data_IF_408748418852
#
_entry.id   IF_408748418852
#
_cell.length_a   1.000
_cell.length_b   1.000
_cell.length_c   1.000
_cell.angle_alpha   90.00
_cell.angle_beta   90.00
_cell.angle_gamma   90.00
#
_symmetry.space_group_name_H-M   'P 1'
#
loop_
_entity.id
_entity.type
_entity.pdbx_description
1 polymer ?
#
# COMPACT_ATOMS: atom_id res chain seq x y z
N UNK A 1 -12.51 20.19 3.14
CA UNK A 1 -11.04 20.24 2.49
C UNK A 1 -10.26 18.78 2.60
N UNK A 2 -10.54 18.55 1.05
CA UNK A 2 -9.21 17.08 1.20
C UNK A 2 -8.37 17.82 0.56
N UNK A 3 -7.40 17.20 1.41
CA UNK A 3 -5.79 17.54 1.45
C UNK A 3 -5.21 16.43 0.39
N UNK A 4 -4.33 17.02 -0.56
CA UNK A 4 -4.03 15.57 -2.16
C UNK A 4 -2.34 15.79 -1.64
N UNK A 5 -2.03 14.37 -1.64
CA UNK A 5 -0.93 13.67 -1.06
C UNK A 5 0.34 14.10 -2.07
N UNK A 6 1.22 14.39 -1.82
CA UNK A 6 2.28 14.59 -2.54
C UNK A 6 3.69 14.32 -2.47
N UNK A 7 4.71 13.76 -2.74
CA UNK A 7 5.79 12.82 -3.02
C UNK A 7 6.73 14.62 -2.75
N UNK A 8 7.65 14.19 -1.47
CA UNK A 8 8.34 15.75 -1.08
C UNK A 8 9.86 15.29 -1.60
N UNK A 9 10.24 13.93 -2.04
CA UNK A 9 11.59 13.89 -2.44
C UNK A 9 11.54 14.04 -3.91
N UNK A 10 10.03 14.02 -4.94
CA UNK A 10 9.93 14.36 -6.47
C UNK A 10 9.91 16.22 -6.31
N UNK A 11 11.52 17.18 -6.62
CA UNK A 11 11.32 18.04 -6.78
C UNK A 11 10.77 18.96 -7.70
N UNK A 12 11.23 18.20 -8.89
CA UNK A 12 10.26 18.56 -10.24
C UNK A 12 8.61 18.68 -9.99
N UNK A 13 7.95 17.47 -9.54
CA UNK A 13 6.40 17.79 -9.01
C UNK A 13 5.99 18.60 -7.97
N UNK A 14 7.03 18.73 -7.12
CA UNK A 14 6.59 20.09 -6.38
C UNK A 14 6.75 21.19 -6.87
N UNK A 15 7.44 21.34 -7.87
CA UNK A 15 7.69 23.33 -8.52
C UNK A 15 6.56 23.05 -9.40
N UNK A 16 6.41 22.38 -10.08
CA UNK A 16 5.11 21.73 -11.42
C UNK A 16 3.75 22.23 -10.71
N UNK A 17 3.60 22.11 -9.12
CA UNK A 17 2.40 22.57 -8.98
C UNK A 17 1.76 24.01 -9.06
N UNK A 18 2.91 25.09 -9.26
CA UNK A 18 2.73 26.44 -9.60
C UNK A 18 2.35 27.34 -8.10
N UNK A 19 2.59 26.69 -6.97
CA UNK A 19 2.26 26.98 -5.63
C UNK A 19 3.17 28.21 -5.02
N UNK A 20 4.04 28.54 -5.80
CA UNK A 20 4.77 29.88 -5.08
C UNK A 20 6.22 29.06 -4.44
N UNK A 21 6.57 27.92 -4.33
CA UNK A 21 7.56 27.19 -4.26
C UNK A 21 8.73 27.16 -4.92
N UNK A 22 9.88 27.94 -4.34
CA UNK A 22 11.24 27.98 -4.81
C UNK A 22 11.88 26.58 -5.11
N UNK A 23 12.84 26.46 -5.86
CA UNK A 23 13.62 25.28 -6.65
C UNK A 23 14.24 25.28 -5.23
N UNK A 24 14.91 26.14 -4.53
CA UNK A 24 15.47 25.72 -3.05
C UNK A 24 14.33 25.47 -2.22
N UNK A 25 13.60 25.86 -1.58
CA UNK A 25 12.39 25.62 -0.88
C UNK A 25 11.57 24.01 -0.77
N UNK A 26 12.05 23.26 -2.76
CA UNK A 26 11.60 22.12 -2.75
C UNK A 26 12.72 21.28 -2.36
N UNK A 27 13.97 21.46 -2.39
CA UNK A 27 15.32 21.37 -2.06
C UNK A 27 15.45 20.80 -1.08
N UNK A 28 14.93 21.81 -0.15
CA UNK A 28 14.96 21.11 1.51
C UNK A 28 14.21 20.53 1.51
N UNK A 29 12.60 20.57 1.11
CA UNK A 29 11.59 19.21 1.64
C UNK A 29 12.88 18.05 1.11
N UNK A 30 12.70 18.17 0.47
CA UNK A 30 13.30 16.61 -0.60
C UNK A 30 14.92 15.94 0.72
N UNK A 31 15.34 17.16 0.71
CA UNK A 31 16.90 16.59 1.04
C UNK A 31 16.62 16.40 3.23
N UNK A 32 15.33 16.53 3.66
CA UNK A 32 14.53 16.10 4.49
C UNK A 32 14.34 14.68 4.20
N UNK A 33 13.48 14.52 3.23
CA UNK A 33 13.08 13.32 2.67
C UNK A 33 14.27 11.96 2.71
N UNK A 34 15.14 12.71 1.88
CA UNK A 34 16.41 11.91 1.97
C UNK A 34 17.06 11.49 3.22
N UNK A 35 17.23 12.42 4.08
CA UNK A 35 17.44 12.30 5.60
C UNK A 35 16.77 11.37 5.99
N UNK A 36 15.31 10.96 6.29
CA UNK A 36 14.78 9.95 6.48
C UNK A 36 14.42 8.89 5.71
N UNK A 37 14.95 8.65 4.11
CA UNK A 37 15.44 7.22 3.72
C UNK A 37 16.85 6.80 4.31
N UNK A 38 17.80 7.94 4.83
CA UNK A 38 19.13 7.51 5.13
C UNK A 38 19.41 7.35 6.49
N UNK A 39 18.13 7.62 7.26
CA UNK A 39 17.81 7.55 8.77
C UNK A 39 18.60 8.21 9.30
N UNK A 40 18.72 9.88 8.90
CA UNK A 40 19.86 10.76 9.33
C UNK A 40 19.24 11.64 10.35
N UNK A 41 18.79 10.84 11.90
CA UNK A 41 17.82 11.29 12.48
C UNK A 41 18.40 13.12 13.55
N UNK A 42 19.59 13.55 13.42
CA UNK A 42 20.31 14.40 13.44
C UNK A 42 19.97 15.44 12.72
N UNK A 43 19.96 15.06 11.78
CA UNK A 43 19.64 16.09 10.23
C UNK A 43 18.03 16.81 10.35
N UNK A 44 17.34 15.75 10.63
CA UNK A 44 16.03 15.55 10.55
C UNK A 44 15.47 16.83 12.07
N UNK A 45 15.95 16.23 12.91
CA UNK A 45 15.45 16.93 14.57
C UNK A 45 16.26 18.25 14.03
N UNK A 46 17.48 18.66 13.58
CA UNK A 46 17.74 20.32 12.90
C UNK A 46 17.34 20.71 12.26
N UNK A 47 16.56 20.48 10.84
CA UNK A 47 15.47 20.70 9.90
C UNK A 47 14.09 20.62 10.23
N UNK A 48 13.95 20.06 11.31
CA UNK A 48 12.09 19.85 10.96
C UNK A 48 11.66 21.28 11.20
N UNK A 49 11.82 21.86 11.97
CA UNK A 49 10.82 23.20 11.96
C UNK A 49 11.02 24.11 10.20
N UNK A 50 12.19 24.26 9.83
CA UNK A 50 12.06 24.70 8.76
C UNK A 50 11.50 23.27 7.88
N UNK A 51 11.75 22.91 7.69
CA UNK A 51 10.43 21.92 6.80
C UNK A 51 9.18 21.84 7.18
N UNK A 52 8.60 22.07 8.28
CA UNK A 52 7.23 22.11 8.64
C UNK A 52 6.87 23.62 7.99
N UNK A 53 7.72 24.67 8.49
CA UNK A 53 7.43 26.20 8.32
C UNK A 53 7.21 26.65 6.38
N UNK A 54 7.58 25.73 5.75
CA UNK A 54 7.51 25.50 4.33
C UNK A 54 6.71 24.74 4.12
N UNK A 55 6.23 23.61 4.66
CA UNK A 55 4.63 22.95 4.27
C UNK A 55 3.55 23.98 4.38
N UNK A 56 3.70 24.94 6.07
CA UNK A 56 2.38 25.30 6.11
C UNK A 56 2.25 26.74 5.60
N UNK A 57 3.54 26.89 4.94
CA UNK A 57 3.54 28.51 3.75
C UNK A 57 3.27 27.98 2.20
N UNK A 58 3.42 27.09 2.01
CA UNK A 58 3.36 26.67 0.67
C UNK A 58 2.50 25.48 0.52
N UNK A 59 2.23 24.67 0.92
CA UNK A 59 1.84 23.14 0.56
C UNK A 59 0.03 23.06 1.05
N UNK A 60 -0.14 23.77 2.39
CA UNK A 60 -1.05 23.25 3.29
C UNK A 60 -2.25 24.43 2.51
N UNK A 61 -2.30 26.09 2.82
CA UNK A 61 -2.75 26.73 1.69
C UNK A 61 -3.22 26.62 0.25
N UNK A 62 -2.54 25.28 -0.29
CA UNK A 62 -2.92 24.88 -1.64
C UNK A 62 -3.66 23.34 -1.21
N UNK A 63 -4.02 23.12 -0.14
CA UNK A 63 -4.54 21.68 -0.03
C UNK A 63 -3.26 20.73 -0.35
N UNK A 64 -2.30 20.83 0.12
CA UNK A 64 -1.05 19.77 -0.35
C UNK A 64 -1.24 19.50 1.30
N UNK A 65 -0.19 18.20 0.96
CA UNK A 65 0.28 17.53 2.16
C UNK A 65 0.96 16.34 1.80
N UNK A 66 2.68 16.07 2.39
CA UNK A 66 3.03 14.71 2.25
C UNK A 66 3.19 13.96 3.62
N UNK A 67 2.85 12.66 3.34
CA UNK A 67 3.00 11.46 4.65
C UNK A 67 4.08 12.22 5.57
N UNK A 68 5.13 12.21 5.47
CA UNK A 68 6.38 12.94 6.26
C UNK A 68 5.73 13.98 6.73
N UNK A 69 5.38 14.78 6.47
CA UNK A 69 4.83 16.01 7.12
C UNK A 69 3.74 15.22 8.48
N UNK A 70 3.05 14.92 7.94
CA UNK A 70 1.68 14.23 8.37
C UNK A 70 2.63 14.18 9.96
N UNK A 71 3.54 13.00 9.78
CA UNK A 71 4.06 12.22 11.31
C UNK A 71 5.32 13.49 11.82
N UNK A 72 5.70 14.54 11.45
CA UNK A 72 6.47 15.45 11.79
C UNK A 72 5.27 16.66 12.29
N UNK A 73 4.68 16.94 12.02
CA UNK A 73 3.64 17.87 12.53
C UNK A 73 3.05 17.11 14.17
N UNK A 74 2.57 16.22 14.04
CA UNK A 74 2.76 14.66 15.59
C UNK A 74 3.78 14.74 15.91
N UNK A 75 4.78 14.94 15.89
CA UNK A 75 5.96 14.86 16.54
C UNK A 75 6.23 16.54 17.08
N UNK A 76 5.91 17.03 16.71
CA UNK A 76 6.32 18.98 16.71
C UNK A 76 5.07 18.92 17.69
N UNK A 77 3.49 18.38 17.80
CA UNK A 77 2.30 18.63 18.58
C UNK A 77 3.36 18.13 20.00
N UNK A 78 3.68 16.71 19.63
CA UNK A 78 3.97 16.04 21.02
C UNK A 78 5.03 16.85 22.09
N UNK A 79 6.35 17.50 21.10
CA UNK A 79 7.04 18.27 21.46
C UNK A 79 6.61 19.77 22.16
N UNK A 80 5.68 19.77 21.46
CA UNK A 80 5.32 21.53 22.25
C UNK A 80 4.13 21.41 23.18
N UNK A 81 3.64 20.20 23.35
CA UNK A 81 2.15 19.96 24.14
C UNK A 81 2.27 18.52 25.01
N UNK A 82 3.43 18.74 25.72
CA UNK A 82 3.52 17.45 26.77
C UNK A 82 2.07 16.64 26.96
N UNK A 83 1.13 17.41 27.89
CA UNK A 83 0.24 16.96 28.36
C UNK A 83 -0.77 16.60 27.38
N UNK A 84 -0.71 16.84 25.67
CA UNK A 84 -1.33 15.76 24.72
C UNK A 84 -0.91 14.49 24.41
N UNK A 85 0.40 14.31 24.87
CA UNK A 85 1.23 13.41 25.07
C UNK A 85 1.03 12.20 25.86
N UNK A 86 0.69 13.28 27.05
CA UNK A 86 0.03 12.80 28.32
C UNK A 86 -1.10 11.43 28.28
N UNK A 87 -1.94 12.57 27.52
CA UNK A 87 -3.66 12.18 27.43
C UNK A 87 -3.47 10.77 26.64
N UNK A 88 -2.11 10.90 25.40
CA UNK A 88 -2.29 9.52 24.46
C UNK A 88 -1.42 8.51 25.42
N UNK A 89 -0.98 8.77 26.13
CA UNK A 89 -0.09 7.72 26.97
C UNK A 89 -1.36 6.84 27.81
N UNK A 90 -2.23 7.69 28.09
CA UNK A 90 -3.74 7.19 28.97
C UNK A 90 -4.11 6.16 28.15
N UNK A 91 -4.84 6.64 26.96
CA UNK A 91 -5.61 6.19 25.28
C UNK A 91 -5.47 5.54 25.08
N UNK A 92 -4.26 5.23 25.05
CA UNK A 92 -3.53 3.93 24.34
C UNK A 92 -2.72 3.13 25.37
N UNK A 93 -3.58 2.05 25.88
CA UNK A 93 -2.95 1.22 27.54
C UNK A 93 -2.13 0.11 26.52
N UNK A 94 -2.11 -0.30 25.00
CA UNK A 94 -1.89 -1.82 24.83
C UNK A 94 -1.80 -0.67 22.98
N UNK A 95 -0.46 -1.40 23.03
CA UNK A 95 -0.17 -0.77 21.21
C UNK A 95 0.69 -1.97 20.74
N UNK A 96 -0.70 -2.17 19.28
CA UNK A 96 0.09 -3.15 18.20
C UNK A 96 0.29 -2.77 17.28
N UNK A 97 1.73 -3.27 16.64
CA UNK A 97 2.43 -2.88 15.43
C UNK A 97 2.38 -3.95 14.92
N UNK A 98 2.12 -3.92 13.40
CA UNK A 98 2.08 -5.17 12.29
C UNK A 98 3.30 -4.65 11.49
N UNK A 99 3.88 -5.76 10.80
CA UNK A 99 5.14 -5.39 9.98
C UNK A 99 5.86 -4.39 10.51
N UNK A 100 6.18 -4.72 11.48
CA UNK A 100 6.93 -3.91 12.31
C UNK A 100 8.21 -3.44 11.76
N UNK A 101 9.08 -4.31 11.00
CA UNK A 101 10.42 -4.49 10.49
C UNK A 101 10.82 -3.05 9.30
N UNK A 102 9.12 -2.99 8.13
CA UNK A 102 9.39 -1.50 7.89
C UNK A 102 8.96 -0.35 8.21
N UNK A 103 8.75 -0.18 9.45
CA UNK A 103 9.26 1.35 9.81
C UNK A 103 10.20 2.19 9.68
N UNK A 104 10.17 3.53 9.14
CA UNK A 104 11.27 4.24 9.39
C UNK A 104 11.42 5.06 10.20
N UNK A 105 12.70 5.84 10.29
CA UNK A 105 13.27 6.71 11.38
C UNK A 105 11.74 7.75 12.46
N UNK A 106 11.11 7.89 11.29
CA UNK A 106 9.96 9.30 12.54
C UNK A 106 9.05 8.50 12.62
N UNK A 107 9.05 7.70 11.88
CA UNK A 107 7.18 6.43 12.35
C UNK A 107 7.51 5.95 14.02
N UNK A 108 9.38 5.26 14.21
CA UNK A 108 9.87 4.92 15.29
C UNK A 108 10.04 5.82 16.07
N UNK A 109 10.51 7.22 15.94
CA UNK A 109 10.34 8.34 16.90
C UNK A 109 8.99 8.40 17.46
N UNK A 110 7.66 8.61 17.12
CA UNK A 110 6.45 8.81 17.26
C UNK A 110 6.01 7.12 17.88
N UNK A 111 6.00 6.24 17.68
CA UNK A 111 6.09 5.42 18.56
C UNK A 111 6.70 5.52 19.69
N UNK A 112 7.81 5.67 19.96
CA UNK A 112 8.76 5.73 20.38
C UNK A 112 8.15 6.52 21.75
N UNK A 113 7.20 7.89 21.37
CA UNK A 113 6.87 9.11 22.46
C UNK A 113 5.86 8.35 22.65
N UNK A 114 5.21 7.40 21.89
CA UNK A 114 3.86 7.45 22.57
C UNK A 114 3.89 5.75 23.48
N UNK A 115 4.81 5.18 23.56
CA UNK A 115 4.96 4.34 24.68
C UNK A 115 5.56 4.99 26.02
N UNK A 116 5.03 4.37 26.82
CA UNK A 116 5.06 5.51 28.21
C UNK A 116 5.50 3.75 29.17
N UNK A 117 5.99 3.73 30.47
CA UNK A 117 6.01 2.60 31.51
C UNK A 117 5.06 1.80 31.84
N UNK A 118 3.52 2.72 31.44
CA UNK A 118 2.41 1.81 31.75
C UNK A 118 1.71 1.07 30.34
N UNK A 119 2.20 1.70 29.43
CA UNK A 119 1.99 0.53 27.77
C UNK A 119 2.34 -0.78 27.71
N UNK A 120 1.41 -1.33 27.33
CA UNK A 120 1.69 -2.82 26.96
C UNK A 120 2.08 -2.88 25.17
N UNK A 121 3.17 -2.90 24.98
CA UNK A 121 3.34 -3.27 23.54
C UNK A 121 3.48 -4.30 22.88
N UNK A 122 3.52 -4.43 21.83
CA UNK A 122 3.50 -5.87 20.57
C UNK A 122 3.90 -5.47 19.07
N UNK A 123 5.07 -6.17 19.28
CA UNK A 123 5.52 -5.90 18.18
C UNK A 123 5.80 -6.98 17.00
N UNK A 124 5.04 -6.97 15.86
CA UNK A 124 5.10 -8.23 15.16
C UNK A 124 5.36 -7.65 13.82
N UNK A 125 6.05 -8.96 13.28
CA UNK A 125 7.60 -8.81 11.90
C UNK A 125 7.65 -9.68 11.68
N UNK A 126 8.53 -9.54 10.50
CA UNK A 126 9.48 -10.88 9.57
C UNK A 126 10.82 -9.80 9.18
N UNK A 127 11.92 -9.53 9.83
CA UNK A 127 13.10 -9.08 9.60
C UNK A 127 13.57 -9.70 7.97
N UNK A 128 12.83 -10.82 8.01
CA UNK A 128 13.45 -11.19 6.61
C UNK A 128 12.20 -10.67 4.95
N UNK A 129 11.83 -10.22 6.05
CA UNK A 129 10.53 -9.37 4.75
C UNK A 129 10.65 -7.82 4.51
N UNK A 130 11.71 -7.36 5.13
CA UNK A 130 11.84 -6.30 5.07
C UNK A 130 12.45 -5.72 4.27
N UNK A 131 11.54 -5.14 2.62
CA UNK A 131 11.50 -4.87 1.26
C UNK A 131 11.05 -3.66 1.66
N UNK A 132 11.20 -2.56 2.71
CA UNK A 132 11.01 -0.88 2.22
C UNK A 132 12.28 -0.02 2.88
N UNK A 133 13.45 -0.90 2.54
CA UNK A 133 14.48 0.01 2.36
C UNK A 133 14.89 1.09 1.76
N UNK A 134 14.35 0.84 0.61
CA UNK A 134 14.56 2.30 -0.42
C UNK A 134 13.58 3.39 0.16
N UNK A 135 12.54 3.46 1.05
CA UNK A 135 11.98 4.15 2.04
C UNK A 135 12.01 4.62 3.02
N UNK A 136 13.55 3.90 3.17
CA UNK A 136 13.68 4.28 5.06
C UNK A 136 13.05 3.31 6.40
N UNK A 137 13.08 2.45 5.72
CA UNK A 137 12.95 1.26 6.39
C UNK A 137 14.15 0.79 7.42
N UNK A 138 13.87 0.91 9.03
CA UNK A 138 15.46 1.19 9.70
C UNK A 138 16.11 -0.55 9.72
N UNK A 139 17.20 -0.65 9.63
CA UNK A 139 18.03 -1.77 9.49
C UNK A 139 17.97 -2.40 10.68
N UNK A 140 17.94 -4.00 11.02
CA UNK A 140 17.78 -4.74 12.63
C UNK A 140 17.01 -3.75 13.43
N UNK A 141 15.62 -3.44 13.23
CA UNK A 141 14.97 -2.59 13.88
C UNK A 141 14.26 -3.56 15.14
N UNK A 142 13.80 -4.56 14.78
CA UNK A 142 13.22 -5.48 15.63
C UNK A 142 13.98 -5.68 16.76
N UNK A 143 15.79 -6.17 16.48
CA UNK A 143 16.81 -6.18 17.69
C UNK A 143 16.68 -4.76 18.28
N UNK A 144 16.84 -3.63 17.95
CA UNK A 144 16.85 -2.33 18.61
C UNK A 144 15.96 -2.07 19.32
N UNK A 145 14.53 -2.23 18.72
CA UNK A 145 13.46 -1.89 19.46
C UNK A 145 13.19 -3.52 20.91
N UNK A 146 13.72 -4.44 20.95
CA UNK A 146 13.59 -5.46 21.30
C UNK A 146 14.63 -5.05 23.23
N UNK A 147 15.92 -4.11 22.85
CA UNK A 147 17.03 -3.92 23.87
C UNK A 147 16.60 -2.59 24.29
N UNK A 148 16.09 -1.84 23.16
CA UNK A 148 15.34 -0.07 23.68
C UNK A 148 14.02 -0.71 24.83
N UNK A 149 13.70 -1.22 24.72
CA UNK A 149 12.17 -1.43 25.62
C UNK A 149 12.37 -2.57 25.98
N UNK A 150 13.11 -3.06 26.22
CA UNK A 150 13.70 -4.80 27.15
C UNK A 150 12.43 -5.63 27.07
N UNK A 151 12.21 -6.07 25.70
CA UNK A 151 11.11 -6.46 25.08
C UNK A 151 11.32 -8.27 24.96
N UNK A 152 10.63 -9.36 25.79
CA UNK A 152 10.44 -10.41 25.68
C UNK A 152 10.28 -10.70 23.62
N UNK A 153 11.27 -11.87 23.18
CA UNK A 153 10.84 -12.07 21.65
C UNK A 153 10.07 -13.59 22.13
N UNK A 154 9.52 -14.06 20.60
CA UNK A 154 8.65 -14.83 20.56
C UNK A 154 8.57 -15.17 18.89
N UNK A 155 9.78 -16.55 19.18
CA UNK A 155 9.26 -16.63 17.38
C UNK A 155 8.15 -17.98 17.18
N UNK A 156 7.43 -17.50 16.09
CA UNK A 156 6.60 -18.16 15.35
C UNK A 156 6.92 -18.92 14.76
N UNK A 157 7.32 -20.53 14.55
CA UNK A 157 7.97 -21.39 13.93
C UNK A 157 6.88 -21.98 13.14
N UNK A 158 5.59 -22.36 13.48
CA UNK A 158 4.82 -22.93 12.64
C UNK A 158 3.93 -22.33 11.41
N UNK A 159 4.20 -22.86 9.99
CA UNK A 159 4.20 -21.93 8.68
C UNK A 159 2.55 -22.75 8.75
N UNK A 160 1.62 -21.80 9.28
CA UNK A 160 0.00 -22.66 8.52
C UNK A 160 -0.53 -22.04 7.23
N UNK A 161 0.38 -21.52 6.85
CA UNK A 161 -0.29 -20.65 5.07
C UNK A 161 0.15 -21.86 4.02
N UNK A 162 1.30 -22.50 4.71
CA UNK A 162 1.43 -23.74 3.38
C UNK A 162 2.02 -24.96 4.00
N UNK A 163 1.09 -24.99 5.24
CA UNK A 163 1.20 -26.77 5.89
C UNK A 163 0.74 -27.69 5.17
N UNK A 164 -0.27 -27.70 3.68
CA UNK A 164 -1.06 -28.32 3.34
C UNK A 164 0.06 -29.12 1.80
N UNK A 165 1.39 -27.44 1.92
CA UNK A 165 2.13 -27.93 0.51
C UNK A 165 3.64 -27.78 0.82
N UNK A 166 3.88 -29.57 1.12
CA UNK A 166 5.18 -29.84 1.31
C UNK A 166 6.61 -28.99 0.17
N UNK A 167 5.74 -28.64 -0.50
CA UNK A 167 7.26 -27.80 -1.27
C UNK A 167 7.36 -26.32 -1.38
N UNK A 168 6.08 -25.65 -0.92
CA UNK A 168 6.57 -24.33 -0.38
C UNK A 168 6.66 -24.31 0.96
N UNK A 169 6.95 -25.50 1.70
CA UNK A 169 6.94 -25.59 3.30
C UNK A 169 8.92 -25.20 3.06
N UNK A 170 9.53 -26.29 2.23
CA UNK A 170 10.90 -26.49 1.98
C UNK A 170 11.13 -24.87 1.29
N UNK A 171 10.68 -25.04 0.41
CA UNK A 171 10.88 -23.64 -0.06
C UNK A 171 11.36 -22.41 0.56
N UNK A 172 10.29 -22.08 1.36
CA UNK A 172 10.28 -21.06 2.60
C UNK A 172 11.48 -21.11 3.44
N UNK A 173 11.58 -22.61 4.02
CA UNK A 173 12.49 -23.12 5.17
C UNK A 173 13.89 -22.79 4.19
N UNK A 174 14.09 -23.13 2.87
CA UNK A 174 15.43 -22.43 1.97
C UNK A 174 16.22 -21.29 2.03
N UNK A 175 15.20 -20.69 1.30
CA UNK A 175 15.03 -19.05 2.23
C UNK A 175 15.42 -18.58 3.16
N UNK A 176 14.95 -18.97 4.17
CA UNK A 176 15.36 -18.12 5.64
C UNK A 176 16.79 -19.11 5.71
N UNK A 177 17.14 -20.15 5.51
CA UNK A 177 18.11 -20.62 5.90
C UNK A 177 19.03 -19.54 5.23
N UNK A 178 18.84 -19.60 3.92
CA UNK A 178 19.61 -18.91 2.99
C UNK A 178 19.99 -17.13 3.40
N UNK A 179 19.19 -16.61 3.93
CA UNK A 179 18.75 -15.78 4.18
C UNK A 179 19.84 -15.38 6.06
N UNK A 180 19.92 -16.40 6.58
CA UNK A 180 20.36 -16.48 8.15
C UNK A 180 22.18 -16.92 7.78
N UNK A 181 22.50 -17.43 7.08
CA UNK A 181 23.77 -17.48 6.55
C UNK A 181 23.79 -17.58 4.81
N UNK A 182 23.82 -16.93 4.43
CA UNK A 182 24.06 -16.38 2.83
C UNK A 182 25.27 -17.37 1.96
N UNK A 183 26.35 -17.25 2.90
CA UNK A 183 28.10 -17.61 2.73
C UNK A 183 27.73 -19.15 2.71
N UNK A 184 27.10 -19.92 3.46
CA UNK A 184 26.93 -21.33 3.45
C UNK A 184 25.89 -21.74 4.30
N UNK A 185 24.72 -21.73 3.66
CA UNK A 185 23.48 -22.25 4.00
C UNK A 185 23.18 -23.70 4.82
N UNK A 186 22.33 -23.99 5.75
CA UNK A 186 22.39 -25.17 5.37
C UNK A 186 20.83 -25.77 5.07
N UNK A 187 21.14 -26.07 3.85
CA UNK A 187 20.55 -26.64 3.33
C UNK A 187 20.52 -28.08 2.53
N UNK A 188 19.64 -29.27 2.96
CA UNK A 188 20.04 -30.28 3.12
C UNK A 188 19.35 -30.80 1.74
N UNK A 189 18.40 -29.87 1.37
CA UNK A 189 17.44 -30.37 0.53
C UNK A 189 16.97 -29.46 -0.57
N UNK A 190 17.31 -29.55 -2.02
CA UNK A 190 16.75 -28.44 -2.65
C UNK A 190 15.08 -28.00 -3.08
N UNK A 191 14.55 -26.92 -2.94
CA UNK A 191 13.36 -27.35 -3.40
C UNK A 191 12.74 -27.25 -4.58
N UNK A 192 11.87 -27.61 -5.08
CA UNK A 192 11.59 -28.08 -6.51
C UNK A 192 11.06 -26.34 -7.32
N UNK A 193 12.05 -25.52 -7.77
CA UNK A 193 11.93 -24.18 -8.77
C UNK A 193 11.76 -24.33 -10.00
N UNK A 194 10.60 -24.76 -10.75
CA UNK A 194 10.85 -24.46 -12.43
C UNK A 194 10.82 -23.56 -12.53
N UNK A 195 12.34 -23.28 -13.15
CA UNK A 195 13.05 -22.26 -13.87
C UNK A 195 12.72 -22.25 -15.78
N UNK A 196 12.51 -21.45 -15.93
CA UNK A 196 12.20 -21.65 -17.55
C UNK A 196 12.84 -20.04 -18.06
N UNK A 197 13.37 -19.91 -19.20
CA UNK A 197 13.99 -19.25 -19.73
C UNK A 197 13.46 -18.81 -21.38
N UNK A 198 12.86 -18.18 -21.82
CA UNK A 198 12.28 -17.82 -23.27
C UNK A 198 13.02 -17.01 -23.89
N UNK A 199 13.05 -17.12 -25.65
CA UNK A 199 13.79 -16.41 -26.37
C UNK A 199 13.44 -14.97 -26.67
N UNK A 200 12.34 -14.82 -25.99
CA UNK A 200 11.31 -13.82 -26.41
C UNK A 200 9.88 -13.03 -25.28
N UNK A 201 9.75 -12.28 -25.34
CA UNK A 201 8.47 -11.84 -24.11
C UNK A 201 6.98 -12.91 -24.38
N UNK A 202 6.61 -13.13 -26.17
CA UNK A 202 6.10 -13.67 -26.33
C UNK A 202 6.07 -14.95 -26.20
N UNK A 203 6.99 -15.80 -26.27
CA UNK A 203 7.11 -16.88 -26.04
C UNK A 203 6.58 -17.33 -24.41
N UNK A 204 7.35 -16.17 -23.59
CA UNK A 204 6.77 -16.39 -22.08
C UNK A 204 5.31 -15.82 -21.78
N UNK A 205 4.83 -14.95 -22.48
CA UNK A 205 3.51 -15.03 -22.50
C UNK A 205 2.69 -16.21 -22.87
N UNK A 206 3.08 -16.33 -23.75
CA UNK A 206 2.23 -17.60 -24.72
C UNK A 206 1.98 -18.93 -23.50
N UNK A 207 3.88 -19.49 -22.93
CA UNK A 207 3.78 -20.03 -21.76
C UNK A 207 3.00 -20.47 -20.67
N UNK A 208 2.99 -18.68 -20.22
CA UNK A 208 1.91 -18.26 -19.00
C UNK A 208 0.74 -18.49 -19.19
N UNK A 209 0.05 -18.50 -20.62
CA UNK A 209 -0.87 -19.08 -20.82
C UNK A 209 -1.53 -20.40 -20.54
N UNK A 210 -0.27 -20.88 -21.34
CA UNK A 210 -0.70 -22.28 -21.59
C UNK A 210 -0.74 -23.11 -20.09
N UNK A 211 0.38 -22.60 -18.97
CA UNK A 211 0.26 -23.20 -17.66
C UNK A 211 -1.05 -22.84 -17.16
N UNK A 212 -1.29 -21.96 -17.14
CA UNK A 212 -2.10 -21.27 -16.78
C UNK A 212 -4.32 -22.34 -16.77
N UNK A 213 -3.97 -22.24 -18.60
CA UNK A 213 -4.99 -23.17 -18.90
C UNK A 213 -4.79 -24.49 -18.05
N UNK A 214 -3.48 -25.31 -18.35
CA UNK A 214 -3.89 -26.79 -17.74
C UNK A 214 -4.23 -26.59 -16.22
N UNK A 215 -3.32 -25.78 -15.59
CA UNK A 215 -3.87 -25.72 -13.65
C UNK A 215 -5.55 -25.66 -14.10
N UNK A 216 -6.11 -24.95 -14.88
CA UNK A 216 -7.61 -24.59 -14.78
C UNK A 216 -8.91 -26.04 -15.42
N UNK A 217 -7.72 -26.80 -15.95
CA UNK A 217 -8.41 -27.75 -16.65
C UNK A 217 -7.91 -28.54 -15.59
N UNK A 218 -7.42 -28.98 -14.29
CA UNK A 218 -6.98 -29.49 -13.26
C UNK A 218 -8.03 -29.54 -12.22
N UNK A 219 -8.03 -27.87 -12.19
CA UNK A 219 -8.70 -27.51 -11.02
C UNK A 219 -9.82 -26.32 -11.30
N UNK A 220 -10.69 -26.37 -11.74
CA UNK A 220 -11.58 -25.09 -11.99
C UNK A 220 -11.73 -24.13 -11.07
N UNK A 221 -11.54 -24.13 -9.61
CA UNK A 221 -11.33 -23.25 -8.86
C UNK A 221 -10.30 -22.47 -8.24
N UNK A 222 -9.28 -22.65 -9.18
CA UNK A 222 -7.49 -22.34 -8.60
C UNK A 222 -7.29 -21.29 -8.96
N UNK A 223 -6.88 -20.30 -8.25
CA UNK A 223 -6.08 -18.61 -8.41
C UNK A 223 -5.20 -18.98 -8.40
N UNK A 224 -4.56 -18.70 -9.39
CA UNK A 224 -3.21 -18.29 -10.00
C UNK A 224 -3.08 -16.58 -9.85
N UNK A 225 -1.47 -16.64 -9.48
CA UNK A 225 -1.35 -15.10 -9.21
C UNK A 225 0.39 -14.98 -10.06
N UNK A 226 -0.07 -13.98 -10.85
CA UNK A 226 1.12 -13.59 -11.83
C UNK A 226 1.96 -12.52 -11.40
N UNK A 227 3.26 -12.66 -10.13
CA UNK A 227 4.16 -11.88 -9.91
C UNK A 227 5.18 -11.24 -10.56
N UNK A 228 4.90 -9.89 -10.50
CA UNK A 228 5.93 -9.06 -11.81
C UNK A 228 6.48 -8.19 -11.02
N UNK A 229 7.88 -7.55 -11.04
CA UNK A 229 8.52 -6.39 -10.81
C UNK A 229 8.12 -4.88 -10.86
N UNK A 230 7.12 -4.88 -12.07
CA UNK A 230 6.52 -4.01 -12.78
C UNK A 230 5.94 -3.89 -13.35
N UNK A 231 5.56 -1.93 -14.31
CA UNK A 231 4.64 -2.00 -14.91
C UNK A 231 6.03 -2.22 -16.30
N UNK A 232 5.66 -2.97 -17.38
CA UNK A 232 6.80 -3.33 -18.64
C UNK A 232 6.16 -3.66 -19.57
N UNK A 233 6.55 -4.22 -21.07
CA UNK A 233 6.34 -4.53 -21.90
C UNK A 233 6.13 -5.76 -21.76
N UNK A 234 6.53 -6.88 -20.82
CA UNK A 234 6.32 -8.42 -20.47
C UNK A 234 4.92 -8.40 -20.15
N UNK A 235 4.85 -7.34 -19.59
CA UNK A 235 3.32 -7.06 -18.40
C UNK A 235 2.44 -7.52 -19.63
N UNK A 236 2.25 -6.44 -20.37
CA UNK A 236 1.63 -6.47 -21.64
C UNK A 236 1.64 -7.29 -22.24
N UNK A 237 2.98 -7.88 -22.70
CA UNK A 237 2.53 -8.84 -23.77
C UNK A 237 1.83 -10.30 -22.77
N UNK A 238 1.75 -10.65 -21.67
CA UNK A 238 1.20 -11.81 -20.76
C UNK A 238 -0.51 -11.37 -20.68
N UNK A 239 -0.68 -10.07 -20.60
CA UNK A 239 -2.02 -9.93 -20.35
C UNK A 239 -2.76 -10.13 -21.62
N UNK A 240 -2.09 -9.31 -23.01
CA UNK A 240 -2.52 -9.51 -24.22
C UNK A 240 -2.70 -11.18 -24.82
N UNK A 241 -1.52 -12.29 -23.99
CA UNK A 241 -1.79 -13.82 -24.24
C UNK A 241 -2.79 -14.21 -23.48
N UNK A 242 -3.12 -13.46 -22.20
CA UNK A 242 -4.31 -13.98 -21.15
C UNK A 242 -5.57 -13.49 -22.15
N UNK A 243 -5.88 -12.42 -22.42
CA UNK A 243 -7.27 -12.17 -23.42
C UNK A 243 -6.84 -12.62 -24.39
N UNK A 244 -6.03 -13.04 -25.30
CA UNK A 244 -6.02 -14.29 -26.64
C UNK A 244 -6.57 -15.24 -26.20
N UNK A 245 -6.79 -15.97 -25.16
CA UNK A 245 -7.04 -17.39 -24.43
C UNK A 245 -8.07 -17.24 -23.67
N UNK A 246 -8.93 -16.01 -23.74
CA UNK A 246 -10.32 -15.80 -22.92
C UNK A 246 -9.99 -16.37 -21.69
N UNK A 247 -8.93 -15.74 -21.02
CA UNK A 247 -8.78 -16.27 -19.68
C UNK A 247 -9.23 -14.44 -18.69
N UNK A 248 -9.58 -14.88 -18.14
CA UNK A 248 -10.21 -13.59 -16.99
C UNK A 248 -9.02 -13.53 -16.24
N UNK A 249 -8.69 -12.32 -16.20
CA UNK A 249 -7.41 -12.02 -14.90
C UNK A 249 -7.62 -10.42 -13.92
N UNK A 250 -7.18 -10.01 -12.87
CA UNK A 250 -7.81 -8.73 -12.26
C UNK A 250 -6.10 -8.55 -12.56
N UNK A 251 -5.78 -7.45 -12.74
CA UNK A 251 -4.34 -6.64 -12.68
C UNK A 251 -4.71 -5.26 -11.61
N UNK A 252 -3.75 -6.41 -10.38
CA UNK A 252 -3.37 -5.49 -9.69
C UNK A 252 -2.11 -4.30 -9.20
N UNK A 253 -2.17 -3.94 -10.27
CA UNK A 253 -1.21 -2.87 -10.57
C UNK A 253 -1.55 -1.35 -10.76
N UNK A 254 -2.71 -1.03 -10.35
CA UNK A 254 -3.47 0.14 -10.46
C UNK A 254 -2.38 0.73 -8.95
N UNK A 255 -1.46 2.10 -9.83
CA UNK A 255 -1.01 2.58 -8.50
C UNK A 255 -1.66 3.68 -8.30
N UNK A 256 -1.52 3.95 -7.18
CA UNK A 256 -2.26 5.21 -6.49
C UNK A 256 -1.79 6.53 -7.50
N UNK A 257 -1.30 6.07 -8.43
CA UNK A 257 -1.04 7.44 -9.09
C UNK A 257 -1.61 7.55 -10.85
N UNK A 258 -2.52 6.44 -10.71
CA UNK A 258 -3.26 6.24 -12.03
C UNK A 258 -4.17 7.83 -11.88
N UNK A 259 -4.21 8.63 -12.16
CA UNK A 259 -5.00 10.19 -11.91
C UNK A 259 -6.38 9.31 -12.48
N UNK A 260 -6.86 8.66 -13.56
CA UNK A 260 -8.01 8.26 -14.17
C UNK A 260 -8.71 7.10 -13.15
N UNK A 261 -8.00 5.98 -12.19
CA UNK A 261 -8.16 5.37 -11.53
C UNK A 261 -8.93 6.00 -10.46
N UNK A 262 -8.22 7.13 -9.65
CA UNK A 262 -8.95 7.67 -8.84
C UNK A 262 -9.63 9.09 -8.81
N UNK A 263 -9.92 9.28 -10.49
CA UNK A 263 -10.83 9.90 -10.56
C UNK A 263 -11.89 8.87 -10.79
N UNK A 264 -12.01 7.82 -11.03
CA UNK A 264 -12.80 7.01 -11.11
C UNK A 264 -13.34 6.59 -9.71
N UNK A 265 -12.97 5.95 -9.08
CA UNK A 265 -13.21 5.97 -7.37
C UNK A 265 -13.35 7.16 -6.70
N UNK A 266 -12.89 8.12 -7.48
CA UNK A 266 -13.50 9.44 -6.17
C UNK A 266 -14.86 10.05 -6.85
N UNK A 267 -15.48 9.69 -7.77
CA UNK A 267 -16.33 9.58 -8.53
C UNK A 267 -17.83 8.56 -8.00
N UNK A 268 -17.24 7.49 -7.48
CA UNK A 268 -17.79 6.28 -7.45
C UNK A 268 -18.09 6.81 -5.52
N UNK A 269 -17.12 7.10 -4.85
CA UNK A 269 -17.59 7.67 -3.79
C UNK A 269 -18.24 9.11 -3.51
N UNK A 270 -18.21 10.16 -4.72
CA UNK A 270 -19.14 10.92 -4.77
C UNK A 270 -20.25 10.60 -4.56
N UNK A 271 -20.76 9.93 -5.51
CA UNK A 271 -22.27 9.33 -5.83
C UNK A 271 -22.81 8.40 -4.32
N UNK A 272 -21.83 7.93 -3.87
CA UNK A 272 -22.29 6.75 -2.80
C UNK A 272 -22.54 8.17 -1.32
N UNK A 273 -21.52 8.82 -1.11
CA UNK A 273 -22.08 9.89 -0.06
C UNK A 273 -23.33 10.76 -0.69
N UNK A 274 -23.75 11.15 -1.97
CA UNK A 274 -24.48 11.84 -2.13
C UNK A 274 -25.85 11.43 -1.95
N UNK A 275 -25.67 9.89 -2.32
CA UNK A 275 -26.59 9.12 -2.06
C UNK A 275 -27.10 9.06 -0.45
N UNK A 276 -26.21 8.92 0.18
CA UNK A 276 -26.20 8.52 2.24
C UNK A 276 -26.61 9.78 2.21
N UNK A 277 -26.54 10.98 2.09
CA UNK A 277 -26.64 12.72 2.26
C UNK A 277 -28.39 12.86 2.09
N UNK A 278 -28.67 12.35 0.78
CA UNK A 278 -30.21 12.53 -0.13
C UNK A 278 -31.19 11.45 0.43
N UNK A 279 -30.77 10.60 0.88
CA UNK A 279 -31.81 9.58 1.19
C UNK A 279 -32.08 9.12 -0.44
N UNK A 280 -31.53 9.88 -1.60
CA UNK A 280 -32.18 9.87 -2.84
C UNK A 280 -32.22 8.36 -3.22
N UNK A 281 -33.30 7.62 -4.12
CA UNK A 281 -32.80 6.33 -4.85
C UNK A 281 -32.07 6.72 -5.88
N UNK A 282 -31.00 5.94 -6.12
CA UNK A 282 -30.53 5.73 -7.42
C UNK A 282 -30.59 5.21 -8.47
N UNK A 283 -31.53 6.61 -9.18
CA UNK A 283 -32.20 5.98 -10.58
C UNK A 283 -31.22 5.21 -11.61
N UNK A 284 -32.07 4.61 -12.89
CA UNK A 284 -31.46 3.93 -13.80
C UNK A 284 -31.14 5.12 -14.82
N UNK A 285 -31.62 6.41 -14.89
CA UNK A 285 -31.11 7.86 -15.09
C UNK A 285 -30.11 8.21 -14.48
N UNK A 286 -29.96 8.01 -13.30
CA UNK A 286 -28.31 8.10 -12.54
C UNK A 286 -26.96 7.43 -12.65
N UNK A 287 -27.48 6.35 -12.95
CA UNK A 287 -26.77 5.33 -13.07
C UNK A 287 -26.26 5.37 -14.83
N UNK A 288 -26.93 5.85 -15.66
CA UNK A 288 -27.04 5.91 -17.26
C UNK A 288 -25.91 6.98 -17.43
N UNK A 289 -26.21 8.11 -16.92
CA UNK A 289 -25.47 9.05 -17.08
C UNK A 289 -24.21 9.14 -16.38
N UNK A 290 -23.91 8.68 -15.37
CA UNK A 290 -22.54 8.05 -14.64
C UNK A 290 -21.85 7.10 -15.69
N UNK A 291 -22.43 5.91 -16.33
CA UNK A 291 -21.76 5.22 -17.18
C UNK A 291 -21.62 5.87 -18.56
N UNK A 292 -22.27 6.93 -19.06
CA UNK A 292 -21.74 7.75 -19.87
C UNK A 292 -20.36 8.49 -19.58
N UNK A 293 -20.21 9.26 -18.36
CA UNK A 293 -19.20 10.00 -18.21
C UNK A 293 -17.65 9.74 -17.82
N UNK A 294 -18.44 8.18 -17.33
CA UNK A 294 -17.25 7.26 -17.02
C UNK A 294 -16.08 7.06 -18.44
N UNK A 295 -17.59 6.42 -19.62
CA UNK A 295 -17.08 6.27 -20.27
C UNK A 295 -16.56 6.91 -21.43
N UNK A 296 -17.00 8.19 -21.58
CA UNK A 296 -15.71 9.34 -21.81
C UNK A 296 -14.88 9.54 -21.57
N UNK A 297 -14.79 9.26 -20.12
CA UNK A 297 -13.54 9.84 -19.32
C UNK A 297 -12.36 8.88 -19.87
N UNK A 298 -12.52 7.38 -20.03
CA UNK A 298 -12.20 6.52 -20.62
C UNK A 298 -12.21 5.78 -22.26
N UNK A 299 -12.55 6.83 -22.95
CA UNK A 299 -12.54 6.83 -24.49
C UNK A 299 -11.15 7.05 -24.99
N UNK A 300 -10.45 6.13 -26.00
CA UNK A 300 -9.59 6.41 -26.45
C UNK A 300 -8.23 5.71 -25.73
N UNK A 301 -8.22 5.36 -24.52
CA UNK A 301 -6.89 4.92 -23.91
C UNK A 301 -7.18 3.61 -23.82
N UNK A 302 -8.20 2.93 -24.60
CA UNK A 302 -7.80 1.15 -24.83
C UNK A 302 -7.56 0.06 -23.96
N UNK A 303 -7.74 0.70 -22.71
CA UNK A 303 -8.20 -0.33 -21.21
C UNK A 303 -9.07 -1.39 -21.53
N UNK A 304 -8.39 -2.71 -21.77
CA UNK A 304 -9.40 -3.51 -22.08
C UNK A 304 -10.42 -4.25 -20.58
N UNK A 305 -10.13 -3.66 -19.83
CA UNK A 305 -10.29 -3.63 -18.21
C UNK A 305 -11.84 -2.60 -18.03
N UNK A 306 -12.34 -1.53 -18.84
CA UNK A 306 -13.27 -0.80 -19.11
C UNK A 306 -14.43 -1.47 -18.71
N UNK A 307 -14.89 -2.12 -19.40
CA UNK A 307 -16.18 -3.14 -19.10
C UNK A 307 -16.13 -3.95 -17.75
N UNK A 308 -14.83 -4.97 -17.92
CA UNK A 308 -15.19 -5.09 -16.14
C UNK A 308 -15.07 -4.22 -15.19
N UNK A 309 -14.66 -3.22 -15.34
CA UNK A 309 -15.24 -1.79 -14.04
C UNK A 309 -16.37 -1.91 -14.26
N UNK A 310 -17.12 -1.93 -15.09
CA UNK A 310 -18.26 -1.49 -15.63
C UNK A 310 -19.43 -2.25 -14.58
N UNK A 311 -18.99 -3.64 -15.12
CA UNK A 311 -20.01 -4.69 -14.43
C UNK A 311 -20.17 -4.42 -13.24
N UNK A 312 -18.26 -4.28 -12.34
CA UNK A 312 -18.58 -4.36 -11.37
C UNK A 312 -18.86 -3.45 -10.25
N UNK A 313 -18.79 -1.79 -10.79
CA UNK A 313 -19.71 -0.73 -10.33
C UNK A 313 -21.25 -1.33 -10.58
N UNK A 314 -21.73 -2.19 -11.79
CA UNK A 314 -23.25 -2.05 -12.03
C UNK A 314 -23.40 -3.26 -10.21
N UNK A 315 -22.84 -3.89 -10.16
CA UNK A 315 -22.75 -5.19 -9.20
C UNK A 315 -22.92 -4.11 -7.83
N UNK A 316 -22.27 -3.27 -7.75
CA UNK A 316 -21.64 -2.38 -6.37
C UNK A 316 -23.29 -1.66 -6.46
N UNK A 317 -23.51 -0.69 -7.48
CA UNK A 317 -25.17 0.24 -7.54
C UNK A 317 -26.42 -0.74 -7.33
N UNK A 318 -25.94 -1.98 -7.90
CA UNK A 318 -27.22 -2.52 -7.50
C UNK A 318 -27.36 -3.16 -6.35
N UNK A 319 -26.25 -3.46 -5.29
CA UNK A 319 -26.28 -4.04 -3.81
C UNK A 319 -26.28 -2.82 -3.17
N UNK A 320 -25.71 -2.03 -3.78
CA UNK A 320 -26.30 -0.33 -2.67
C UNK A 320 -27.94 -0.08 -2.49
N UNK A 321 -28.43 -0.39 -3.94
CA UNK A 321 -30.09 0.32 -3.95
C UNK A 321 -30.98 -0.87 -3.35
N UNK A 322 -30.20 -2.59 -3.25
CA UNK A 322 -31.00 -3.27 -2.82
C UNK A 322 -30.82 -4.02 -1.65
N UNK A 323 -29.81 -3.47 -1.05
CA UNK A 323 -29.16 -4.08 0.39
C UNK A 323 -28.70 -2.67 1.66
N UNK A 324 -28.18 -1.80 1.11
CA UNK A 324 -26.95 -0.99 2.02
C UNK A 324 -28.37 -0.12 3.29
N UNK A 325 -29.70 -0.02 2.61
CA UNK A 325 -30.69 0.55 3.11
C UNK A 325 -31.10 -0.18 4.28
N UNK A 326 -31.34 -1.55 4.45
CA UNK A 326 -31.45 -2.44 5.55
C UNK A 326 -30.40 -3.04 6.04
N UNK A 327 -29.25 -2.70 5.67
CA UNK A 327 -28.13 -2.59 6.90
C UNK A 327 -28.24 -1.98 8.56
N UNK A 328 -27.62 -2.67 9.56
CA UNK A 328 -27.73 -1.84 10.60
C UNK A 328 -26.16 -0.88 10.12
N UNK A 329 -25.95 -0.23 11.43
CA UNK A 329 -24.64 0.56 11.35
C UNK A 329 -23.45 -0.30 11.11
N UNK A 330 -23.83 -1.23 12.12
CA UNK A 330 -22.40 -1.76 12.19
C UNK A 330 -22.26 -2.46 10.42
N UNK A 331 -23.24 -2.85 10.18
CA UNK A 331 -23.34 -3.85 8.80
C UNK A 331 -22.94 -2.98 7.65
N UNK A 332 -23.11 -2.01 7.86
CA UNK A 332 -22.96 -0.80 6.70
C UNK A 332 -21.61 -0.30 6.39
N UNK A 333 -20.33 -0.71 7.55
CA UNK A 333 -19.14 -0.77 7.42
C UNK A 333 -18.37 -1.52 6.89
N UNK A 334 -18.92 -3.02 7.35
CA UNK A 334 -18.45 -4.16 6.56
C UNK A 334 -19.22 -4.26 4.67
N UNK A 335 -20.07 -3.79 5.32
CA UNK A 335 -20.31 -3.78 3.36
C UNK A 335 -19.61 -2.61 2.77
N UNK A 336 -19.28 -1.64 3.03
CA UNK A 336 -18.22 -0.79 2.24
C UNK A 336 -16.98 -1.76 2.24
N UNK A 337 -16.59 -2.48 3.06
CA UNK A 337 -14.86 -3.37 2.94
C UNK A 337 -15.20 -4.35 2.59
N UNK A 338 -16.51 -5.05 2.06
CA UNK A 338 -16.45 -6.26 1.06
C UNK A 338 -17.16 -5.95 0.04
N UNK A 339 -17.26 -4.61 -0.59
CA UNK A 339 -17.69 -4.20 -1.99
C UNK A 339 -16.35 -3.36 -2.48
#
# INVERSE_FOLDING_TARGET
ETFRSIDDSDIETMINLGIGLTHEDAKELSDLSDAIKDVRGKYINENLNSYLEKVKAYLLPNNYITYNSIILFVLQLFRNYPELLKFYHQYFPIIIVDEFQDTNIINYALLSLLISESTNVIFIGDPLQRIYGFIGAIPNLMDRAKEKFGMQEIKLKENHRFKDNPKMMLLDKNIRLNAENPSDPDISEDAPIDLKIFENQAKEAEWVREKIQDIMREDTSAKVAILVRGRSSNVMEIMNSLKNGEIDYFYGLFSDEDEFYIKFHQKCMNIFIDHIKTNSRITKLNLKQFYSKVEKAYEGQGLPEIQALFDLLKIFLDRLTTEYLFLTNEDKINFIIDV
#
